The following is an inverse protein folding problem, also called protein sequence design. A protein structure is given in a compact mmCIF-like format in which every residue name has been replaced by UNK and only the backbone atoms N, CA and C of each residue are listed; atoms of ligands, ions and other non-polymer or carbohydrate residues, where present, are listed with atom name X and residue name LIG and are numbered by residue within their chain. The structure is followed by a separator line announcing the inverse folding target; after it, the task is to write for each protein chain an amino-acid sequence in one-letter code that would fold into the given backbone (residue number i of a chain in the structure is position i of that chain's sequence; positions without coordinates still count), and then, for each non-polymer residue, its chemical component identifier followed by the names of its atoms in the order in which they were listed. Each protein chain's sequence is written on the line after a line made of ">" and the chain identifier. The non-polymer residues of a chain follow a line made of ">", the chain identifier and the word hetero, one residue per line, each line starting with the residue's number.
data_IF_717799228327
#
_entry.id   IF_717799228327
#
_cell.length_a   1.000
_cell.length_b   1.000
_cell.length_c   1.000
_cell.angle_alpha   90.00
_cell.angle_beta   90.00
_cell.angle_gamma   90.00
#
_symmetry.space_group_name_H-M   'P 1'
#
loop_
_entity.id
_entity.type
_entity.pdbx_description
1 polymer ?
#
# COMPACT_ATOMS: atom_id res chain seq x y z
N UNK A 1 4.41 11.06 -10.39
CA UNK A 1 4.47 9.72 -10.61
C UNK A 1 5.70 9.67 -8.96
N UNK A 2 6.98 10.31 -8.94
CA UNK A 2 8.23 10.22 -8.15
C UNK A 2 7.63 10.84 -6.56
N UNK A 3 6.84 11.91 -6.32
CA UNK A 3 6.18 12.32 -5.39
C UNK A 3 5.41 11.36 -4.28
N UNK A 4 5.26 10.66 -5.45
CA UNK A 4 3.91 9.46 -5.17
C UNK A 4 4.75 8.38 -4.51
N UNK A 5 5.73 7.90 -5.30
CA UNK A 5 6.23 6.86 -4.87
C UNK A 5 7.81 7.07 -3.93
N UNK A 6 8.19 8.18 -3.35
CA UNK A 6 8.21 8.79 -2.05
C UNK A 6 7.62 9.01 -0.98
N UNK A 7 6.31 9.67 -1.51
CA UNK A 7 5.19 9.30 -0.38
C UNK A 7 4.90 8.15 0.30
N UNK A 8 4.78 7.03 -0.64
CA UNK A 8 4.71 5.86 -0.28
C UNK A 8 5.39 4.97 0.48
N UNK A 9 7.05 5.28 0.07
CA UNK A 9 8.58 4.79 1.18
C UNK A 9 8.50 5.51 2.55
N UNK A 10 7.74 6.82 2.78
CA UNK A 10 7.78 7.69 3.45
C UNK A 10 7.38 6.93 4.84
N UNK A 11 8.46 6.99 6.27
CA UNK A 11 8.30 6.16 7.41
C UNK A 11 8.00 6.98 8.66
N UNK A 12 7.80 8.61 8.24
CA UNK A 12 7.24 9.26 9.49
C UNK A 12 6.29 9.89 9.39
N UNK A 13 5.70 10.79 10.45
CA UNK A 13 4.55 11.56 9.96
C UNK A 13 4.56 12.79 8.80
N UNK A 14 3.53 13.12 8.19
CA UNK A 14 3.21 13.71 6.67
C UNK A 14 3.17 15.38 7.77
N UNK A 15 4.10 15.90 7.86
CA UNK A 15 4.35 17.03 8.94
C UNK A 15 4.23 18.60 7.65
N UNK A 16 4.04 19.47 8.13
CA UNK A 16 4.36 20.79 7.32
C UNK A 16 5.71 20.78 6.82
N UNK A 17 6.78 20.09 7.34
CA UNK A 17 8.18 20.02 7.49
C UNK A 17 8.42 19.25 6.41
N UNK A 18 7.19 18.00 6.05
CA UNK A 18 7.57 17.19 5.50
C UNK A 18 7.37 17.30 3.98
N UNK A 19 6.25 18.57 3.77
CA UNK A 19 5.63 19.17 2.79
C UNK A 19 6.44 19.90 2.03
N UNK A 20 7.30 20.78 2.79
CA UNK A 20 8.39 21.36 2.43
C UNK A 20 9.66 21.47 1.67
N UNK A 21 9.52 19.90 2.03
CA UNK A 21 11.19 19.15 1.20
C UNK A 21 10.82 19.49 -0.58
N UNK A 22 11.60 19.49 -1.29
CA UNK A 22 12.07 19.93 -2.64
C UNK A 22 11.03 18.48 -3.24
N UNK A 23 10.51 18.47 -4.34
CA UNK A 23 10.03 17.31 -4.83
C UNK A 23 11.02 16.58 -5.38
N UNK A 24 11.48 14.98 -5.16
CA UNK A 24 12.34 14.32 -5.55
C UNK A 24 12.11 14.46 -7.01
N UNK A 25 13.71 13.82 -7.78
CA UNK A 25 14.09 14.19 -8.98
C UNK A 25 13.56 12.99 -9.78
N UNK A 26 12.81 12.74 -10.52
CA UNK A 26 11.91 12.28 -11.16
C UNK A 26 12.92 11.11 -12.02
N UNK A 27 13.89 11.61 -12.06
CA UNK A 27 14.92 10.82 -13.17
C UNK A 27 15.82 9.36 -12.01
N UNK A 28 15.67 9.95 -10.60
CA UNK A 28 15.91 8.92 -9.64
C UNK A 28 15.44 7.84 -9.44
N UNK A 29 14.17 7.36 -10.20
CA UNK A 29 13.28 6.77 -10.20
C UNK A 29 13.56 6.01 -11.97
N UNK A 30 13.86 6.78 -13.01
CA UNK A 30 14.06 6.48 -14.09
C UNK A 30 13.08 6.65 -15.28
N UNK A 31 12.43 8.09 -14.38
CA UNK A 31 11.12 8.79 -15.34
C UNK A 31 11.73 9.49 -15.84
N UNK A 32 10.95 10.36 -17.02
CA UNK A 32 11.41 11.43 -17.37
C UNK A 32 11.59 12.72 -16.78
N UNK A 33 12.41 13.59 -16.90
CA UNK A 33 12.56 14.58 -16.12
C UNK A 33 10.97 15.89 -16.35
N UNK A 34 10.19 15.80 -17.63
CA UNK A 34 9.82 16.68 -17.88
C UNK A 34 8.19 15.90 -18.03
N UNK A 35 7.34 16.30 -18.00
CA UNK A 35 6.27 16.61 -18.02
C UNK A 35 5.76 16.61 -19.79
N UNK A 36 5.20 15.94 -20.37
CA UNK A 36 5.05 16.17 -22.00
C UNK A 36 3.66 16.67 -21.94
N UNK A 37 2.72 16.48 -20.82
CA UNK A 37 1.39 16.82 -20.60
C UNK A 37 0.65 15.75 -21.10
N UNK A 38 1.06 14.92 -21.77
CA UNK A 38 0.06 13.43 -22.11
C UNK A 38 -0.76 12.60 -20.74
N UNK A 39 -1.69 12.36 -21.23
CA UNK A 39 -2.43 11.51 -19.90
C UNK A 39 -2.96 10.62 -20.69
N UNK A 40 -2.12 9.41 -21.27
CA UNK A 40 -2.62 8.27 -21.64
C UNK A 40 -2.21 7.23 -20.94
N UNK A 41 -1.29 7.41 -20.05
CA UNK A 41 -0.67 6.48 -18.86
C UNK A 41 -2.10 6.28 -18.10
N UNK A 42 -2.46 4.76 -17.80
CA UNK A 42 -4.01 4.39 -17.33
C UNK A 42 -3.37 5.14 -15.44
N UNK A 43 -2.51 5.09 -15.35
CA UNK A 43 -2.12 5.63 -13.74
C UNK A 43 -2.41 7.43 -13.68
N UNK A 44 -2.32 8.34 -14.91
CA UNK A 44 -2.55 9.33 -15.24
C UNK A 44 -3.74 10.09 -15.25
N UNK A 45 -4.56 8.75 -16.11
CA UNK A 45 -5.59 9.02 -16.41
C UNK A 45 -7.28 9.39 -14.91
N UNK A 46 -8.41 9.92 -15.43
CA UNK A 46 -9.27 9.94 -13.92
C UNK A 46 -10.12 8.67 -13.71
N UNK A 47 -9.94 7.49 -14.12
CA UNK A 47 -9.79 6.20 -13.73
C UNK A 47 -8.87 5.99 -12.39
N UNK A 48 -7.57 6.23 -12.83
CA UNK A 48 -6.34 6.55 -11.44
C UNK A 48 -6.99 7.28 -10.23
N UNK A 49 -7.40 8.27 -10.66
CA UNK A 49 -7.76 9.14 -9.62
C UNK A 49 -9.21 9.00 -9.01
N UNK A 50 -10.03 8.06 -9.71
CA UNK A 50 -11.08 7.32 -8.99
C UNK A 50 -10.71 6.57 -8.13
N UNK A 51 -9.88 5.63 -8.40
CA UNK A 51 -9.00 4.63 -7.39
C UNK A 51 -8.36 5.44 -6.34
N UNK A 52 -7.61 6.30 -6.41
CA UNK A 52 -7.09 7.16 -5.55
C UNK A 52 -7.83 7.53 -4.05
N UNK A 53 -8.93 8.09 -4.91
CA UNK A 53 -9.98 9.16 -3.83
C UNK A 53 -10.69 7.71 -3.36
N UNK A 54 -11.15 6.59 -3.47
CA UNK A 54 -11.58 6.14 -2.92
C UNK A 54 -12.01 5.64 -2.02
N UNK A 55 -13.40 5.55 -0.90
CA UNK A 55 -13.40 5.88 0.27
C UNK A 55 -14.16 4.65 0.76
N UNK A 56 -13.68 3.47 1.74
CA UNK A 56 -14.19 2.43 1.92
C UNK A 56 -15.68 2.65 2.36
N UNK A 57 -17.12 1.87 2.66
CA UNK A 57 -17.86 1.91 3.05
C UNK A 57 -17.84 0.93 4.20
N UNK A 58 -17.02 1.58 5.48
CA UNK A 58 -16.95 1.14 6.71
C UNK A 58 -18.15 0.20 7.11
N UNK A 59 -19.01 0.31 7.47
CA UNK A 59 -20.48 -0.23 7.99
C UNK A 59 -20.46 -1.38 6.71
N UNK A 60 -20.62 -0.91 5.44
CA UNK A 60 -21.01 -2.35 4.45
C UNK A 60 -20.35 -3.31 4.72
N UNK A 61 -18.99 -3.39 4.84
CA UNK A 61 -17.83 -4.01 5.09
C UNK A 61 -17.74 -5.19 6.29
N UNK A 62 -18.47 -3.40 7.37
CA UNK A 62 -18.38 -4.45 8.90
C UNK A 62 -19.67 -5.29 9.13
N UNK A 63 -21.12 -4.98 7.89
CA UNK A 63 -21.71 -6.32 8.07
C UNK A 63 -21.89 -7.24 6.97
N UNK A 64 -20.82 -7.27 6.04
CA UNK A 64 -20.39 -8.30 5.59
C UNK A 64 -20.87 -9.49 6.05
N UNK A 65 -21.37 -10.92 5.53
CA UNK A 65 -21.32 -11.69 5.78
C UNK A 65 -19.68 -12.74 5.59
N UNK A 66 -18.75 -12.13 4.37
CA UNK A 66 -17.81 -12.51 3.86
C UNK A 66 -16.55 -12.25 5.65
N UNK A 67 -16.02 -13.17 5.97
CA UNK A 67 -14.69 -12.42 6.75
C UNK A 67 -13.89 -12.01 5.95
N UNK A 68 -13.30 -10.40 6.54
CA UNK A 68 -12.60 -9.41 6.20
C UNK A 68 -11.77 -9.35 6.60
N UNK A 69 -10.06 -9.47 6.05
CA UNK A 69 -9.20 -9.69 7.30
C UNK A 69 -8.20 -8.62 6.61
N UNK A 70 -7.94 -7.44 7.19
CA UNK A 70 -6.57 -6.95 6.68
C UNK A 70 -5.54 -7.15 6.91
N UNK A 71 -4.34 -7.59 5.92
CA UNK A 71 -3.26 -7.77 6.06
C UNK A 71 -2.10 -6.68 5.52
N UNK A 72 -0.80 -6.58 6.92
CA UNK A 72 0.05 -5.47 6.49
C UNK A 72 1.31 -6.27 6.69
N UNK A 73 1.84 -6.00 5.89
CA UNK A 73 3.60 -6.20 6.11
C UNK A 73 4.35 -5.78 7.23
N UNK A 74 5.24 -7.08 7.88
CA UNK A 74 5.83 -6.60 9.16
C UNK A 74 7.30 -5.24 8.68
N UNK A 75 7.48 -5.20 7.87
CA UNK A 75 8.08 -4.25 7.23
C UNK A 75 7.59 -2.76 6.61
N UNK A 76 6.66 -2.81 6.66
CA UNK A 76 5.54 -1.79 5.63
C UNK A 76 5.02 -1.45 7.12
N UNK A 77 5.07 -1.61 8.53
CA UNK A 77 3.81 -0.62 9.43
C UNK A 77 4.22 0.11 9.43
N UNK A 78 4.93 1.04 9.25
CA UNK A 78 5.78 2.79 9.71
C UNK A 78 5.53 3.20 8.33
N UNK A 79 5.19 2.57 6.97
CA UNK A 79 4.93 3.24 5.65
C UNK A 79 4.01 3.51 5.44
N UNK A 80 3.26 4.43 4.26
CA UNK A 80 2.11 4.86 4.04
C UNK A 80 0.83 3.97 4.24
N UNK A 81 1.45 3.17 3.17
CA UNK A 81 0.89 1.91 2.87
C UNK A 81 0.28 0.69 4.48
N UNK A 82 0.80 0.70 4.79
CA UNK A 82 0.91 0.11 6.72
C UNK A 82 0.16 0.80 7.20
N UNK A 83 0.80 1.88 7.28
CA UNK A 83 -0.49 2.93 8.40
C UNK A 83 -2.02 2.95 7.97
N UNK A 84 -2.46 3.18 6.84
CA UNK A 84 -3.44 2.92 6.09
C UNK A 84 -4.42 1.40 6.40
N UNK A 85 -3.33 0.13 6.48
CA UNK A 85 -3.95 -1.07 6.99
C UNK A 85 -4.59 -0.74 7.98
N UNK A 86 -3.46 -0.57 8.88
CA UNK A 86 -4.09 -0.49 10.59
C UNK A 86 -5.17 0.67 10.74
N UNK A 87 -4.58 1.71 10.27
CA UNK A 87 -6.16 2.75 10.17
C UNK A 87 -7.21 1.77 9.75
N UNK A 88 -7.40 1.06 8.74
CA UNK A 88 -8.61 0.07 8.38
C UNK A 88 -9.36 -0.64 9.40
N UNK A 89 -7.71 -1.43 9.32
CA UNK A 89 -8.41 -2.53 10.73
C UNK A 89 -9.26 -2.42 11.96
N UNK A 90 -8.54 -0.89 12.46
CA UNK A 90 -9.30 -0.23 13.60
C UNK A 90 -10.72 0.63 13.23
N UNK A 91 -10.83 0.77 12.16
CA UNK A 91 -11.87 0.96 11.75
C UNK A 91 -13.65 0.06 11.62
N UNK A 92 -12.77 -1.04 11.33
CA UNK A 92 -13.16 -2.36 11.19
C UNK A 92 -13.57 -3.33 12.64
N UNK A 93 -12.85 -2.34 13.34
CA UNK A 93 -12.57 -3.06 15.20
C UNK A 93 -12.32 -4.15 15.44
N UNK A 94 -11.27 -4.49 14.21
CA UNK A 94 -9.82 -6.23 14.34
C UNK A 94 -8.56 -5.33 14.61
N UNK A 95 -7.89 -6.18 14.82
CA UNK A 95 -6.40 -5.94 14.22
C UNK A 95 -5.76 -5.99 13.28
N UNK A 96 -5.11 -5.34 12.62
CA UNK A 96 -4.63 -5.85 11.10
C UNK A 96 -3.69 -6.90 11.52
N UNK A 97 -3.50 -8.03 10.37
CA UNK A 97 -2.66 -9.24 10.52
C UNK A 97 -1.24 -9.26 9.71
N UNK A 98 -0.72 -9.73 10.25
CA UNK A 98 0.95 -8.72 10.24
C UNK A 98 1.09 -10.39 9.32
N UNK A 99 1.85 -10.22 8.15
CA UNK A 99 2.51 -10.82 6.97
C UNK A 99 3.99 -10.72 7.33
N UNK A 100 4.67 -11.67 6.45
CA UNK A 100 5.82 -11.29 6.47
C UNK A 100 6.61 -10.70 5.28
N UNK A 101 7.51 -9.60 5.74
CA UNK A 101 8.36 -8.73 5.02
C UNK A 101 7.54 -7.34 4.85
N UNK A 102 7.55 -7.28 3.42
CA UNK A 102 6.88 -5.96 2.37
C UNK A 102 6.06 -5.90 2.14
N UNK A 103 5.01 -5.25 1.87
CA UNK A 103 3.40 -4.94 1.29
C UNK A 103 3.23 -5.91 -0.12
N UNK A 104 4.91 -5.94 -0.70
CA UNK A 104 4.81 -7.06 -1.58
C UNK A 104 5.88 -8.25 -1.27
N UNK A 105 5.02 -8.63 -0.29
CA UNK A 105 6.17 -9.76 0.13
C UNK A 105 5.95 -10.91 -0.69
N UNK A 106 4.81 -11.23 -1.22
CA UNK A 106 4.76 -12.36 -2.32
C UNK A 106 5.60 -12.40 -3.69
N UNK A 107 6.72 -11.31 -4.20
CA UNK A 107 7.13 -11.14 -4.83
C UNK A 107 8.39 -12.08 -4.96
N UNK A 108 8.99 -12.70 -5.96
CA UNK A 108 10.01 -13.36 -6.12
C UNK A 108 11.01 -12.76 -6.13
N UNK A 109 11.39 -11.66 -6.24
CA UNK A 109 12.52 -10.50 -6.86
C UNK A 109 12.19 -10.62 -8.49
N UNK A 110 11.17 -10.16 -8.83
CA UNK A 110 10.86 -10.26 -10.43
C UNK A 110 11.65 -8.74 -10.75
N UNK A 111 11.04 -8.02 -10.17
CA UNK A 111 10.97 -6.41 -10.30
C UNK A 111 12.03 -5.99 -9.81
N UNK A 112 13.30 -6.64 -9.14
CA UNK A 112 14.42 -6.22 -8.38
C UNK A 112 13.88 -6.03 -6.96
N UNK A 113 12.86 -6.19 -6.58
CA UNK A 113 12.18 -6.31 -5.24
C UNK A 113 11.21 -7.29 -4.54
N UNK A 114 12.82 -8.16 -4.15
CA UNK A 114 12.42 -9.34 -3.43
C UNK A 114 11.35 -9.44 -2.22
N UNK A 115 10.47 -10.27 -1.85
CA UNK A 115 9.16 -10.07 -0.50
C UNK A 115 9.90 -11.80 -0.08
N UNK A 116 9.27 -12.44 0.30
CA UNK A 116 9.48 -13.91 1.08
C UNK A 116 8.15 -14.37 0.98
N UNK A 117 7.99 -14.92 -0.39
CA UNK A 117 6.69 -15.73 -0.84
C UNK A 117 6.63 -16.76 -0.30
N UNK A 118 7.78 -17.80 0.13
CA UNK A 118 7.39 -19.11 0.67
C UNK A 118 6.65 -18.53 2.39
N UNK A 119 7.25 -17.75 3.10
CA UNK A 119 6.70 -17.05 4.28
C UNK A 119 4.99 -16.67 4.28
N UNK A 120 4.93 -15.45 2.88
CA UNK A 120 3.80 -15.35 2.42
C UNK A 120 2.43 -16.53 2.45
N UNK A 121 3.04 -17.29 1.54
CA UNK A 121 1.86 -18.01 1.59
C UNK A 121 1.96 -19.10 2.65
N UNK A 122 2.76 -19.70 3.14
CA UNK A 122 2.38 -20.19 5.17
C UNK A 122 1.50 -19.47 5.11
N UNK A 123 1.61 -17.95 5.91
CA UNK A 123 1.05 -17.29 6.82
C UNK A 123 -0.67 -17.04 6.36
N UNK A 124 -0.53 -16.70 4.65
CA UNK A 124 -1.84 -16.84 3.56
C UNK A 124 -2.35 -18.03 4.00
N UNK A 125 -1.50 -19.38 4.18
CA UNK A 125 -3.05 -20.55 4.69
C UNK A 125 -3.17 -20.68 5.93
N UNK A 126 -2.37 -20.23 6.69
CA UNK A 126 -2.59 -20.19 8.71
C UNK A 126 -4.07 -19.39 8.79
N UNK A 127 -4.03 -18.01 7.99
CA UNK A 127 -5.27 -17.02 8.09
C UNK A 127 -6.55 -17.38 7.13
N UNK A 128 -6.42 -18.28 6.36
CA UNK A 128 -7.50 -18.97 5.67
C UNK A 128 -8.18 -20.20 6.26
N UNK A 129 -7.03 -20.80 7.16
CA UNK A 129 -7.78 -22.05 8.03
C UNK A 129 -8.02 -21.35 9.64
N UNK A 130 -7.56 -20.08 9.83
CA UNK A 130 -8.57 -20.10 11.34
C UNK A 130 -9.90 -20.10 11.60
N UNK A 131 -10.74 -20.48 10.58
CA UNK A 131 -11.70 -20.46 10.92
C UNK A 131 -12.60 -22.15 10.13
N UNK A 132 -12.20 -22.42 10.12
CA UNK A 132 -12.45 -23.62 9.46
C UNK A 132 -12.58 -25.10 10.65
#
# INVERSE_FOLDING_TARGET
>A
MAAFIAMTSWRGEFTDEYFAQPAPDPAAFGMPSEDDGSRDDPLLSDRSWAISSYRPDVDALAAAPTRVVIAVGEESLGTFTGRTSVALAELLKQQATVFPSHHGGFLGGEFGYAGQPEAFARRLREVLDEDG
#
